data_IF_674325025574
#
_entry.id   IF_674325025574
#
_cell.length_a   1.000
_cell.length_b   1.000
_cell.length_c   1.000
_cell.angle_alpha   90.00
_cell.angle_beta   90.00
_cell.angle_gamma   90.00
#
_symmetry.space_group_name_H-M   'P 1'
#
loop_
_entity.id
_entity.type
_entity.pdbx_description
1 polymer ?
#
# COMPACT_ATOMS: atom_id res chain seq x y z
N UNK A 1 22.42 0.17 17.24
CA UNK A 1 23.06 -0.92 16.24
C UNK A 1 21.87 -1.23 15.69
N UNK A 2 21.94 -1.46 14.46
CA UNK A 2 21.00 -1.89 13.74
C UNK A 2 20.45 -3.16 14.14
N UNK A 3 19.56 -3.70 14.74
CA UNK A 3 19.07 -4.73 14.75
C UNK A 3 18.96 -5.31 13.48
N UNK A 4 19.44 -6.38 13.13
CA UNK A 4 18.90 -6.65 11.37
C UNK A 4 17.37 -7.05 11.59
N UNK A 5 17.14 -6.55 10.80
CA UNK A 5 15.08 -6.48 10.93
C UNK A 5 15.12 -8.05 10.20
N UNK A 6 14.55 -8.89 10.85
CA UNK A 6 13.79 -10.74 10.36
C UNK A 6 13.40 -10.69 9.34
N UNK A 7 13.73 -11.43 8.09
CA UNK A 7 13.54 -11.26 7.20
C UNK A 7 11.87 -11.68 6.93
N UNK A 8 11.42 -12.41 7.81
CA UNK A 8 9.80 -12.87 7.90
C UNK A 8 9.33 -11.06 7.90
N UNK A 9 9.54 -10.12 8.81
CA UNK A 9 9.28 -8.72 8.68
C UNK A 9 9.29 -8.26 7.64
N UNK A 10 10.59 -8.04 7.14
CA UNK A 10 10.64 -7.64 5.60
C UNK A 10 9.79 -7.73 4.77
N UNK A 11 9.63 -9.36 4.87
CA UNK A 11 8.14 -10.40 3.34
C UNK A 11 7.00 -9.38 3.45
N UNK A 12 7.20 -9.60 4.89
CA UNK A 12 5.57 -9.28 5.76
C UNK A 12 5.05 -7.31 5.34
N UNK A 13 6.21 -6.64 5.70
CA UNK A 13 6.09 -5.30 5.00
C UNK A 13 5.63 -5.15 3.51
N UNK A 14 6.58 -6.18 2.66
CA UNK A 14 7.01 -6.14 1.67
C UNK A 14 5.20 -6.10 0.61
N UNK A 15 4.69 -7.04 1.32
CA UNK A 15 3.50 -7.85 1.21
C UNK A 15 2.13 -6.51 1.37
N UNK A 16 2.47 -6.45 2.62
CA UNK A 16 1.60 -5.03 2.54
C UNK A 16 1.81 -4.35 2.02
N UNK A 17 2.89 -3.43 1.84
CA UNK A 17 3.26 -2.65 0.85
C UNK A 17 2.94 -2.40 -0.95
N UNK A 18 2.49 -4.18 -0.91
CA UNK A 18 2.04 -4.33 -2.67
C UNK A 18 0.56 -4.18 -2.22
N UNK A 19 0.16 -4.92 -1.03
CA UNK A 19 -0.89 -4.60 -1.13
C UNK A 19 -1.96 -2.93 -0.72
N UNK A 20 -1.24 -2.17 -0.38
CA UNK A 20 -1.49 -1.01 -0.13
C UNK A 20 -1.40 -0.37 -1.48
N UNK A 21 -0.20 -0.51 -2.51
CA UNK A 21 -0.23 0.27 -3.29
C UNK A 21 -1.31 -0.49 -4.36
N UNK A 22 -1.84 -1.80 -4.72
CA UNK A 22 -2.65 -2.53 -5.63
C UNK A 22 -4.05 -1.40 -5.14
N UNK A 23 -4.57 -1.20 -3.77
CA UNK A 23 -5.71 -0.15 -3.58
C UNK A 23 -5.75 0.94 -3.85
N UNK A 24 -4.16 1.56 -4.07
CA UNK A 24 -4.29 3.19 -4.25
C UNK A 24 -4.33 3.05 -5.92
N UNK A 25 -3.97 1.89 -6.90
CA UNK A 25 -4.06 1.69 -7.84
C UNK A 25 -5.56 1.35 -8.27
N UNK A 26 -6.25 0.70 -7.67
CA UNK A 26 -7.87 0.33 -8.02
C UNK A 26 -8.55 1.64 -7.75
N UNK A 27 -7.97 3.07 -6.54
CA UNK A 27 -8.72 4.12 -6.63
C UNK A 27 -8.25 4.88 -7.87
N UNK A 28 -7.10 5.17 -8.14
CA UNK A 28 -6.61 5.76 -9.27
C UNK A 28 -7.38 5.37 -10.80
N UNK A 29 -7.53 3.75 -10.93
CA UNK A 29 -8.08 3.31 -12.00
C UNK A 29 -9.41 3.55 -12.06
N UNK A 30 -10.31 4.15 -10.81
CA UNK A 30 -11.85 3.99 -10.60
C UNK A 30 -11.86 5.64 -11.04
N UNK A 31 -11.59 6.43 -10.73
CA UNK A 31 -11.35 7.93 -11.62
C UNK A 31 -11.02 8.13 -13.01
N UNK A 32 -10.30 7.43 -13.59
CA UNK A 32 -10.61 7.12 -14.96
C UNK A 32 -11.63 6.12 -15.99
N UNK A 33 -11.71 4.95 -14.91
CA UNK A 33 -12.95 4.27 -15.67
C UNK A 33 -14.08 3.48 -14.83
N UNK A 34 -15.20 3.26 -15.30
CA UNK A 34 -16.46 3.09 -14.22
C UNK A 34 -15.80 1.24 -13.45
N UNK A 35 -16.12 1.34 -12.51
CA UNK A 35 -15.88 0.04 -11.45
C UNK A 35 -16.30 -1.23 -12.52
N UNK A 36 -17.49 -1.21 -13.02
CA UNK A 36 -18.15 -2.14 -13.67
C UNK A 36 -17.76 -2.44 -15.15
N UNK A 37 -17.14 -1.68 -15.33
CA UNK A 37 -16.20 -1.88 -16.67
C UNK A 37 -15.55 -3.28 -16.95
N UNK A 38 -16.29 -3.67 -18.06
CA UNK A 38 -15.30 -4.97 -18.97
C UNK A 38 -13.86 -4.97 -19.48
N UNK A 39 -13.13 -4.00 -18.87
CA UNK A 39 -11.61 -3.38 -19.07
C UNK A 39 -10.94 -4.48 -18.13
N UNK A 40 -9.99 -5.29 -18.60
CA UNK A 40 -9.24 -6.59 -17.96
C UNK A 40 -8.35 -6.00 -16.92
N UNK A 41 -8.36 -4.99 -16.72
CA UNK A 41 -6.91 -4.32 -16.09
C UNK A 41 -8.24 -3.74 -14.42
N UNK A 42 -9.01 -3.27 -14.97
CA UNK A 42 -10.10 -2.81 -13.75
C UNK A 42 -10.65 -4.00 -13.39
N UNK A 43 -11.00 -5.63 -13.74
CA UNK A 43 -11.29 -6.27 -13.63
C UNK A 43 -10.64 -7.32 -12.51
N UNK A 44 -9.13 -6.92 -12.87
CA UNK A 44 -8.14 -7.15 -11.83
C UNK A 44 -8.12 -6.75 -10.38
N UNK A 45 -8.00 -5.44 -10.98
CA UNK A 45 -7.79 -4.37 -9.84
C UNK A 45 -9.47 -4.82 -8.53
N UNK A 46 -10.16 -4.91 -9.55
CA UNK A 46 -11.52 -5.06 -8.44
C UNK A 46 -11.19 -6.50 -7.37
N UNK A 47 -10.56 -7.27 -8.23
CA UNK A 47 -10.83 -9.17 -7.50
C UNK A 47 -9.39 -9.13 -6.74
N UNK A 48 -8.50 -8.11 -7.13
CA UNK A 48 -7.13 -8.39 -6.17
C UNK A 48 -7.99 -7.51 -4.63
N UNK A 49 -7.85 -6.61 -5.19
CA UNK A 49 -8.85 -5.45 -3.97
C UNK A 49 -10.23 -5.84 -2.94
N UNK A 50 -11.03 -6.25 -3.54
CA UNK A 50 -12.47 -6.09 -3.12
C UNK A 50 -12.55 -7.32 -1.69
N UNK A 51 -11.87 -8.53 -2.19
CA UNK A 51 -11.28 -9.31 -0.67
C UNK A 51 -10.81 -8.41 0.47
N UNK A 52 -9.70 -7.48 0.31
CA UNK A 52 -9.44 -6.89 1.30
C UNK A 52 -10.72 -5.59 1.66
N UNK A 53 -11.31 -4.89 1.01
CA UNK A 53 -12.31 -4.12 1.45
C UNK A 53 -13.42 -4.82 1.96
N UNK A 54 -13.85 -6.03 1.83
CA UNK A 54 -14.54 -6.79 2.14
C UNK A 54 -14.40 -7.01 4.07
N UNK A 55 -13.00 -7.24 4.24
CA UNK A 55 -12.29 -7.69 5.43
C UNK A 55 -12.46 -6.42 6.27
N UNK A 56 -12.47 -5.33 5.58
CA UNK A 56 -12.16 -4.35 6.53
C UNK A 56 -13.29 -3.42 6.25
N UNK A 57 -14.66 -3.51 5.79
CA UNK A 57 -15.84 -3.57 5.92
C UNK A 57 -16.58 -3.26 7.13
N UNK A 58 -15.91 -3.73 8.58
CA UNK A 58 -16.13 -3.21 9.70
C UNK A 58 -15.49 -2.11 10.18
N UNK A 59 -14.46 -1.81 10.02
CA UNK A 59 -13.81 -0.55 9.99
C UNK A 59 -14.50 0.38 9.49
N UNK A 60 -14.74 0.24 8.10
CA UNK A 60 -15.10 1.33 6.60
C UNK A 60 -16.44 2.00 6.95
N UNK A 61 -16.90 3.60 7.52
CA UNK A 61 -17.39 3.81 7.57
C UNK A 61 -18.88 4.21 6.63
N UNK A 62 -19.70 3.72 6.70
CA UNK A 62 -20.91 3.77 5.65
C UNK A 62 -21.54 5.14 5.26
N UNK A 63 -20.85 6.48 5.24
CA UNK A 63 -20.72 7.72 4.88
C UNK A 63 -19.46 8.02 3.77
N UNK A 64 -18.46 6.99 3.64
CA UNK A 64 -17.83 7.18 2.72
C UNK A 64 -17.92 6.83 1.55
N UNK A 65 -17.82 7.71 0.11
CA UNK A 65 -18.09 7.09 -0.93
C UNK A 65 -17.54 6.02 -1.44
N UNK A 66 -17.73 5.12 -2.46
CA UNK A 66 -17.73 3.58 -3.03
C UNK A 66 -16.38 4.08 -3.54
N UNK A 67 -16.36 4.42 -4.21
CA UNK A 67 -14.70 5.08 -5.16
C UNK A 67 -13.68 5.70 -4.37
N UNK A 68 -14.27 5.78 -3.08
CA UNK A 68 -13.05 6.42 -1.77
C UNK A 68 -12.70 4.95 -0.92
N UNK A 69 -13.42 4.28 -1.06
CA UNK A 69 -12.97 3.11 -0.01
C UNK A 69 -11.70 2.28 -0.16
N UNK A 70 -11.02 1.98 -1.51
CA UNK A 70 -10.15 1.36 -1.67
C UNK A 70 -9.25 2.36 -0.51
N UNK A 71 -9.11 3.51 -1.06
CA UNK A 71 -8.07 4.34 -0.48
C UNK A 71 -8.05 4.60 1.17
N UNK A 72 -9.15 4.40 1.47
CA UNK A 72 -9.00 4.22 3.16
C UNK A 72 -9.15 2.94 3.62
N UNK A 73 -9.38 1.97 2.99
CA UNK A 73 -8.31 0.72 3.26
C UNK A 73 -6.87 0.45 3.19
N UNK A 74 -6.42 1.12 2.17
CA UNK A 74 -4.63 1.55 1.86
C UNK A 74 -4.23 2.60 2.69
N UNK A 75 -4.82 3.49 3.72
CA UNK A 75 -4.26 3.98 4.66
C UNK A 75 -4.18 3.58 5.95
N UNK A 76 -5.05 2.77 6.24
CA UNK A 76 -4.73 1.43 7.80
C UNK A 76 -3.71 0.83 7.24
N UNK A 77 -3.47 0.43 6.11
CA UNK A 77 -2.29 -0.71 5.72
C UNK A 77 -1.14 0.29 5.81
N UNK A 78 -1.17 1.70 5.94
CA UNK A 78 0.10 2.57 5.89
C UNK A 78 0.15 2.57 7.43
N UNK A 79 -1.22 3.01 7.86
CA UNK A 79 -0.67 3.09 9.33
C UNK A 79 -0.44 1.98 10.27
N UNK A 80 -0.52 0.65 9.68
CA UNK A 80 -0.01 -0.43 10.19
C UNK A 80 1.53 -0.58 10.04
N UNK A 81 1.72 -0.24 8.62
CA UNK A 81 3.19 -0.27 8.24
C UNK A 81 3.80 0.70 9.35
N UNK A 82 3.49 1.84 8.88
CA UNK A 82 4.59 2.93 9.53
C UNK A 82 4.39 3.38 10.87
N UNK A 83 3.09 3.61 11.50
CA UNK A 83 3.10 3.65 13.17
C UNK A 83 3.13 2.33 13.95
N UNK A 84 1.88 1.26 13.30
CA UNK A 84 1.52 -0.07 14.82
C UNK A 84 3.11 -0.37 15.16
N UNK A 85 3.40 -1.34 13.72
CA UNK A 85 4.30 -1.79 13.52
C UNK A 85 5.93 -1.68 14.14
N UNK A 86 6.25 -0.53 13.91
CA UNK A 86 7.11 0.19 14.40
C UNK A 86 7.70 0.34 16.15
N UNK A 87 6.30 0.91 16.40
CA UNK A 87 5.66 0.59 18.34
C UNK A 87 5.99 -0.66 18.06
N UNK A 88 5.64 -1.88 18.02
CA UNK A 88 5.12 -3.21 18.50
C UNK A 88 6.63 -3.73 18.54
N UNK A 89 7.80 -3.41 17.52
CA UNK A 89 8.60 -4.35 17.58
C UNK A 89 9.53 -3.49 18.57
N UNK A 90 9.69 -1.93 18.82
CA UNK A 90 10.75 -1.24 19.52
C UNK A 90 11.51 -0.24 18.33
N UNK A 91 10.91 -0.44 17.06
CA UNK A 91 11.80 0.57 16.11
C UNK A 91 11.99 2.07 15.93
N UNK A 92 12.62 2.84 15.85
CA UNK A 92 12.11 4.21 15.60
C UNK A 92 10.92 4.22 14.24
N UNK A 93 10.70 4.81 14.07
CA UNK A 93 9.92 5.54 12.96
C UNK A 93 10.47 5.83 11.78
N UNK A 94 11.33 6.23 12.26
CA UNK A 94 12.56 6.91 11.24
C UNK A 94 13.52 5.81 10.83
N UNK A 95 13.39 4.66 11.67
CA UNK A 95 14.26 3.54 11.33
C UNK A 95 13.21 2.46 10.30
N UNK A 96 12.35 2.56 10.43
CA UNK A 96 11.22 2.22 9.22
C UNK A 96 10.91 3.26 8.28
N UNK A 97 11.06 4.14 7.96
CA UNK A 97 10.83 4.81 7.01
C UNK A 97 11.94 4.82 5.91
N UNK A 98 12.84 4.08 6.36
CA UNK A 98 13.61 3.37 5.73
C UNK A 98 14.23 2.03 5.00
N UNK A 99 12.76 1.42 5.33
CA UNK A 99 12.69 0.12 4.85
C UNK A 99 13.16 -0.06 3.07
N UNK A 100 13.99 -1.10 2.82
CA UNK A 100 14.21 -1.35 1.39
C UNK A 100 13.48 -0.75 0.57
N UNK A 101 12.16 -1.31 0.60
CA UNK A 101 10.79 -1.17 -1.22
C UNK A 101 11.09 0.40 -0.84
N UNK A 102 10.78 1.42 -0.37
CA UNK A 102 10.78 2.93 -0.57
C UNK A 102 12.01 3.58 -0.86
N UNK A 103 13.36 2.52 -0.04
CA UNK A 103 14.37 3.24 -0.82
C UNK A 103 15.03 2.60 -1.74
N UNK A 104 14.67 1.89 -1.94
CA UNK A 104 14.86 0.81 -3.34
C UNK A 104 13.96 1.54 -4.50
N UNK A 105 12.64 2.46 -4.45
CA UNK A 105 11.68 2.41 -5.01
C UNK A 105 13.00 3.92 -5.77
N UNK A 106 12.78 4.76 -4.34
CA UNK A 106 13.67 6.26 -4.43
C UNK A 106 14.90 6.51 -4.99
N UNK A 107 15.93 4.95 -4.77
CA UNK A 107 16.97 4.78 -5.57
C UNK A 107 16.87 4.59 -7.80
N UNK A 108 16.18 3.72 -7.91
CA UNK A 108 15.29 3.56 -9.08
C UNK A 108 14.32 5.03 -9.57
N UNK A 109 13.51 5.69 -9.07
CA UNK A 109 13.18 6.75 -9.38
C UNK A 109 14.50 7.95 -9.94
N UNK A 110 15.44 8.13 -8.51
CA UNK A 110 16.73 8.77 -8.78
C UNK A 110 17.91 8.69 -10.22
N UNK A 111 17.68 7.47 -10.01
CA UNK A 111 18.54 6.53 -11.23
C UNK A 111 18.18 7.33 -12.66
N UNK A 112 17.01 6.93 -12.53
CA UNK A 112 15.71 7.08 -13.53
C UNK A 112 16.18 8.35 -14.35
N UNK A 113 16.05 9.02 -13.30
CA UNK A 113 15.86 10.81 -13.22
C UNK A 113 17.53 11.64 -13.86
N UNK A 114 18.38 10.54 -13.61
CA UNK A 114 20.14 11.24 -14.16
C UNK A 114 20.28 10.91 -15.28
N UNK A 115 19.38 9.80 -15.86
CA UNK A 115 19.34 9.33 -17.24
C UNK A 115 18.76 9.97 -18.54
N UNK A 116 17.90 11.49 -17.74
CA UNK A 116 17.39 12.40 -18.49
C UNK A 116 17.78 13.90 -18.10
N UNK A 117 18.90 13.91 -17.30
CA UNK A 117 19.97 15.16 -17.35
C UNK A 117 20.70 14.95 -18.28
#
# INVERSE_FOLDING_TARGET
MMGEIPISILILDYVMGLAMWTLMGRFGMSLFVNEHSDFFFMKAFVRMTDPMIRAMKWATPNFLVEKMRPLYVAWFIYMIRFYLMPLILGYSVMGMLSFPLESEIAVIIYDIGKLFQ
#
